data_IF_675306645447
#
_entry.id   IF_675306645447
#
_cell.length_a   1.000
_cell.length_b   1.000
_cell.length_c   1.000
_cell.angle_alpha   90.00
_cell.angle_beta   90.00
_cell.angle_gamma   90.00
#
_symmetry.space_group_name_H-M   'P 1'
#
loop_
_entity.id
_entity.type
_entity.pdbx_description
1 polymer ?
#
# COMPACT_ATOMS: atom_id res chain seq x y z
N UNK A 1 0.09 -25.42 13.91
CA UNK A 1 -1.07 -24.44 13.95
C UNK A 1 -0.56 -22.92 13.52
N UNK A 2 0.64 -22.79 14.29
CA UNK A 2 1.32 -21.23 14.09
C UNK A 2 2.28 -21.47 12.85
N UNK A 3 2.69 -22.26 12.37
CA UNK A 3 3.34 -22.55 10.26
C UNK A 3 2.24 -22.29 9.67
N UNK A 4 0.62 -23.33 9.49
CA UNK A 4 -0.30 -22.77 8.83
C UNK A 4 -1.13 -21.32 9.03
N UNK A 5 -1.05 -21.03 9.75
CA UNK A 5 -1.32 -19.69 9.89
C UNK A 5 -0.61 -18.44 9.05
N UNK A 6 0.73 -18.70 9.09
CA UNK A 6 1.87 -17.94 8.87
C UNK A 6 2.06 -18.15 7.14
N UNK A 7 1.51 -19.54 6.68
CA UNK A 7 1.92 -19.62 5.36
C UNK A 7 0.20 -19.08 5.03
N UNK A 8 -1.09 -19.22 5.53
CA UNK A 8 -2.24 -18.43 4.78
C UNK A 8 -1.78 -17.09 4.67
N UNK A 9 -1.51 -16.14 5.78
CA UNK A 9 -0.90 -14.69 6.14
C UNK A 9 0.19 -14.48 4.66
N UNK A 10 0.73 -15.14 4.26
CA UNK A 10 1.73 -14.99 3.04
C UNK A 10 0.92 -14.80 1.72
N UNK A 11 0.30 -15.79 1.75
CA UNK A 11 -0.69 -16.26 0.49
C UNK A 11 -1.60 -15.55 -0.06
N UNK A 12 -2.39 -14.50 1.55
CA UNK A 12 -2.90 -13.76 1.46
C UNK A 12 -2.44 -12.38 0.99
N UNK A 13 -1.35 -11.85 1.84
CA UNK A 13 -0.14 -10.89 1.29
C UNK A 13 -0.16 -10.84 0.09
N UNK A 14 -0.10 -11.84 -1.11
CA UNK A 14 0.26 -11.68 -2.00
C UNK A 14 -0.65 -11.61 -2.91
N UNK A 15 -1.47 -11.77 -2.95
CA UNK A 15 -2.70 -11.89 -3.39
C UNK A 15 -3.42 -10.28 -3.35
N UNK A 16 -3.53 -10.12 -2.71
CA UNK A 16 -3.10 -8.59 -1.96
C UNK A 16 -2.62 -7.99 -2.82
N UNK A 17 -1.31 -7.84 -2.86
CA UNK A 17 -0.60 -7.11 -3.67
C UNK A 17 -0.94 -7.40 -5.38
N UNK A 18 -1.08 -8.53 -5.74
CA UNK A 18 -1.71 -8.60 -7.14
C UNK A 18 -2.38 -7.60 -7.34
N UNK A 19 -3.69 -7.52 -6.25
CA UNK A 19 -4.84 -6.57 -6.50
C UNK A 19 -5.12 -5.71 -6.28
N UNK A 20 -3.43 -4.98 -5.55
CA UNK A 20 -3.53 -3.29 -5.49
C UNK A 20 -3.18 -3.05 -7.08
N UNK A 21 -1.91 -4.15 -6.93
CA UNK A 21 -1.16 -3.61 -8.52
C UNK A 21 -2.49 -3.66 -9.54
N UNK A 22 -3.13 -4.72 -9.74
CA UNK A 22 -3.91 -4.31 -10.56
C UNK A 22 -5.02 -3.19 -10.36
N UNK A 23 -5.42 -2.99 -9.53
CA UNK A 23 -6.30 -1.48 -8.86
C UNK A 23 -5.70 -0.20 -9.40
N UNK A 24 -4.35 -0.25 -9.34
CA UNK A 24 -3.35 1.18 -9.70
C UNK A 24 -3.24 1.45 -11.04
N UNK A 25 -3.31 0.47 -11.61
CA UNK A 25 -3.19 -0.02 -13.32
C UNK A 25 -5.01 0.47 -13.89
N UNK A 26 -5.71 -0.30 -13.09
CA UNK A 26 -7.40 0.55 -13.59
C UNK A 26 -7.43 2.11 -13.21
N UNK A 27 -6.91 2.08 -12.01
CA UNK A 27 -7.27 3.42 -11.85
C UNK A 27 -6.66 4.65 -12.79
N UNK A 28 -5.92 4.33 -13.54
CA UNK A 28 -4.87 5.34 -14.23
C UNK A 28 -6.31 6.15 -15.12
N UNK A 29 -6.97 5.30 -15.45
CA UNK A 29 -8.54 5.62 -16.29
C UNK A 29 -9.66 6.38 -15.42
N UNK A 30 -9.54 5.88 -14.45
CA UNK A 30 -10.74 6.19 -13.54
C UNK A 30 -10.99 7.43 -12.77
N UNK A 31 -11.97 8.06 -12.07
CA UNK A 31 -12.13 9.17 -11.73
C UNK A 31 -11.38 9.41 -10.47
N UNK A 32 -11.65 10.49 -9.71
CA UNK A 32 -10.82 11.35 -8.58
C UNK A 32 -11.25 10.71 -7.39
N UNK A 33 -12.56 9.98 -7.31
CA UNK A 33 -13.24 9.32 -6.08
C UNK A 33 -12.95 7.94 -5.99
N UNK A 34 -12.49 7.09 -7.26
CA UNK A 34 -11.93 5.83 -7.29
C UNK A 34 -10.43 5.48 -6.55
N UNK A 35 -9.95 6.62 -7.11
CA UNK A 35 -8.15 7.15 -6.66
C UNK A 35 -8.15 7.09 -5.08
N UNK A 36 -9.32 7.74 -4.65
CA UNK A 36 -9.13 8.12 -3.32
C UNK A 36 -9.50 6.90 -2.36
N UNK A 37 -10.67 6.06 -2.62
CA UNK A 37 -11.44 4.92 -2.15
C UNK A 37 -9.98 3.76 -2.09
N UNK A 38 -9.13 3.79 -3.55
CA UNK A 38 -8.07 3.08 -3.47
C UNK A 38 -7.14 3.33 -2.16
N UNK A 39 -6.61 4.47 -2.30
CA UNK A 39 -5.78 5.15 -1.46
C UNK A 39 -6.14 4.45 0.24
N UNK A 40 -7.48 5.10 0.38
CA UNK A 40 -8.01 4.65 1.37
C UNK A 40 -7.86 2.49 1.96
N UNK A 41 -8.30 2.30 0.83
CA UNK A 41 -7.82 0.91 1.04
C UNK A 41 -6.45 0.46 1.36
N UNK A 42 -5.51 0.69 0.20
CA UNK A 42 -4.12 0.60 0.76
C UNK A 42 -3.43 0.89 1.63
N UNK A 43 -4.11 1.99 2.45
CA UNK A 43 -3.34 2.07 3.56
C UNK A 43 -3.91 1.49 5.02
N UNK A 44 -5.02 0.85 4.89
CA UNK A 44 -6.32 -0.16 5.43
C UNK A 44 -5.32 -1.27 5.76
N UNK A 45 -4.33 -1.52 3.83
CA UNK A 45 -3.71 -3.20 3.93
C UNK A 45 -2.13 -2.72 4.53
N UNK A 46 -1.46 -1.53 4.31
CA UNK A 46 -0.08 -0.97 5.12
C UNK A 46 -0.68 -1.99 6.21
N UNK A 47 -1.51 -1.09 7.22
CA UNK A 47 -1.81 -1.37 8.29
C UNK A 47 -1.63 -2.81 8.72
N UNK A 48 -2.29 -3.56 8.20
CA UNK A 48 -2.51 -5.25 8.02
C UNK A 48 -1.07 -5.86 8.29
N UNK A 49 -0.50 -5.41 6.88
CA UNK A 49 0.64 -5.99 6.77
C UNK A 49 1.92 -5.57 7.86
N UNK A 50 1.89 -4.38 8.64
CA UNK A 50 2.64 -3.80 9.40
C UNK A 50 2.09 -5.14 10.98
N UNK A 51 1.00 -4.87 10.81
CA UNK A 51 0.42 -6.04 12.34
C UNK A 51 0.98 -7.02 12.00
N UNK A 52 0.90 -7.80 11.01
CA UNK A 52 1.46 -9.14 10.47
C UNK A 52 2.29 -8.99 10.83
N UNK A 53 3.66 -8.37 10.65
CA UNK A 53 5.37 -8.78 10.64
C UNK A 53 5.37 -8.25 12.17
N UNK A 54 4.46 -6.77 12.57
CA UNK A 54 5.12 -7.05 13.84
C UNK A 54 4.83 -8.26 15.09
N UNK A 55 3.60 -9.18 14.12
CA UNK A 55 3.37 -10.56 14.85
C UNK A 55 4.34 -11.33 15.09
N UNK A 56 4.91 -11.51 13.66
CA UNK A 56 6.20 -12.46 13.29
C UNK A 56 7.40 -11.82 14.10
N UNK A 57 7.58 -11.17 14.33
CA UNK A 57 8.69 -10.35 15.16
C UNK A 57 8.82 -10.88 16.66
N UNK A 58 7.48 -10.29 17.12
CA UNK A 58 7.13 -10.14 18.58
C UNK A 58 7.05 -11.94 18.80
N UNK A 59 6.51 -12.80 18.02
CA UNK A 59 6.65 -14.29 17.95
C UNK A 59 8.43 -15.25 17.32
N UNK A 60 9.44 -14.52 16.70
CA UNK A 60 10.46 -15.04 16.29
C UNK A 60 11.44 -14.75 17.81
N UNK A 61 11.36 -15.57 19.09
CA UNK A 61 12.77 -15.27 19.93
C UNK A 61 13.85 -15.63 18.72
N UNK A 62 15.12 -15.43 18.51
CA UNK A 62 16.13 -15.75 18.08
C UNK A 62 16.55 -16.15 17.23
N UNK A 63 15.83 -16.03 15.87
CA UNK A 63 16.61 -16.63 14.54
C UNK A 63 16.85 -15.71 13.41
N UNK A 64 18.26 -15.12 13.64
CA UNK A 64 18.70 -14.33 12.23
C UNK A 64 17.56 -14.22 10.50
N UNK A 65 18.03 -13.40 10.53
CA UNK A 65 17.03 -12.68 9.12
C UNK A 65 16.77 -14.18 8.04
N UNK A 66 15.64 -14.94 8.00
CA UNK A 66 15.40 -16.17 7.92
C UNK A 66 14.65 -15.88 6.23
N UNK A 67 14.88 -16.66 5.47
CA UNK A 67 14.32 -16.50 4.00
C UNK A 67 12.88 -15.38 3.93
N UNK A 68 12.29 -16.21 5.34
CA UNK A 68 10.98 -15.85 5.22
C UNK A 68 10.78 -14.27 5.60
N UNK A 69 11.91 -13.87 6.70
CA UNK A 69 12.17 -12.29 6.82
C UNK A 69 12.29 -11.57 5.35
N UNK A 70 13.26 -12.50 4.77
CA UNK A 70 12.94 -10.89 3.39
C UNK A 70 11.98 -11.15 2.66
N UNK A 71 11.34 -12.14 2.43
CA UNK A 71 9.94 -11.91 2.03
C UNK A 71 9.11 -11.06 2.65
N UNK A 72 8.89 -11.15 4.21
CA UNK A 72 8.15 -9.80 4.50
C UNK A 72 8.50 -8.22 4.34
N UNK A 73 9.98 -8.29 3.97
CA UNK A 73 10.71 -7.35 3.84
C UNK A 73 10.64 -6.60 2.30
N UNK A 74 10.48 -7.52 1.55
CA UNK A 74 9.92 -7.41 0.14
C UNK A 74 8.24 -7.17 -0.06
N UNK A 75 7.73 -7.81 0.61
CA UNK A 75 6.19 -7.40 0.96
C UNK A 75 5.80 -5.88 0.90
N UNK A 76 6.36 -5.61 1.69
CA UNK A 76 6.53 -4.21 2.64
C UNK A 76 7.50 -3.25 1.97
N UNK A 77 8.70 -3.32 1.00
CA UNK A 77 8.57 -2.27 0.49
C UNK A 77 7.89 -2.30 -0.86
N UNK A 78 7.37 -3.13 -1.35
CA UNK A 78 6.53 -2.85 -3.39
C UNK A 78 5.00 -2.34 -2.31
N UNK A 79 4.91 -2.44 -1.45
CA UNK A 79 3.54 -2.25 -0.49
C UNK A 79 3.34 -0.92 -0.48
N UNK A 80 4.57 -0.19 0.32
CA UNK A 80 5.26 1.18 0.39
C UNK A 80 5.06 1.70 -0.80
N UNK A 81 5.77 1.73 -1.75
CA UNK A 81 5.65 1.99 -3.13
C UNK A 81 4.51 2.25 -4.23
N UNK A 82 3.40 1.38 -3.73
CA UNK A 82 2.06 1.01 -4.53
C UNK A 82 1.54 2.22 -3.69
N UNK A 83 1.17 2.58 -2.10
CA UNK A 83 0.81 3.37 -2.20
C UNK A 83 1.34 4.92 -1.78
N UNK A 84 3.29 4.70 -2.15
CA UNK A 84 3.32 6.39 -2.68
C UNK A 84 3.28 6.44 -4.33
N UNK A 85 2.92 5.82 -5.26
CA UNK A 85 2.47 6.05 -6.51
C UNK A 85 1.07 6.49 -6.20
N UNK A 86 0.08 5.93 -5.43
CA UNK A 86 -1.34 6.71 -5.53
C UNK A 86 -1.56 7.59 -4.76
N UNK A 87 -0.24 7.87 -3.67
CA UNK A 87 -0.50 9.53 -3.25
C UNK A 87 -0.03 10.50 -4.14
N UNK A 88 0.93 10.18 -4.59
CA UNK A 88 1.45 11.11 -5.83
C UNK A 88 0.23 11.61 -7.06
N UNK A 89 -0.32 10.37 -7.17
CA UNK A 89 -1.61 10.05 -8.52
C UNK A 89 -2.67 11.15 -7.78
N UNK A 90 -2.67 10.84 -6.75
CA UNK A 90 -4.13 11.77 -5.86
C UNK A 90 -3.40 13.17 -5.75
N UNK A 91 -1.99 13.38 -5.59
CA UNK A 91 -1.55 14.61 -5.26
C UNK A 91 -1.47 15.89 -6.75
N UNK A 92 -0.83 15.57 -7.69
CA UNK A 92 -0.89 15.50 -8.78
C UNK A 92 -2.22 16.25 -9.68
N UNK A 93 -3.19 14.93 -9.45
CA UNK A 93 -5.00 15.47 -9.60
C UNK A 93 -5.55 17.07 -8.59
N UNK A 94 -4.82 16.95 -7.26
CA UNK A 94 -5.35 18.61 -6.84
C UNK A 94 -4.38 19.33 -6.94
N UNK A 95 -3.64 18.94 -7.30
CA UNK A 95 -2.88 20.40 -7.87
C UNK A 95 -3.33 20.90 -8.86
N UNK A 96 -4.17 20.15 -9.49
CA UNK A 96 -4.79 20.27 -10.65
C UNK A 96 -6.05 21.65 -10.77
N UNK A 97 -6.73 20.81 -9.90
CA UNK A 97 -8.10 21.20 -9.81
C UNK A 97 -8.04 22.66 -8.97
N UNK A 98 -6.97 22.85 -7.88
CA UNK A 98 -6.65 24.35 -6.81
C UNK A 98 -6.27 24.76 -8.27
N UNK A 99 -7.44 26.04 -8.47
CA UNK A 99 -6.65 26.85 -9.52
C UNK A 99 -5.50 27.79 -8.42
N UNK A 100 -4.73 27.93 -9.40
CA UNK A 100 -3.34 28.89 -9.22
C UNK A 100 -4.23 29.95 -8.52
N UNK A 101 -4.15 30.17 -7.20
CA UNK A 101 -4.37 31.88 -6.51
C UNK A 101 -3.93 33.09 -7.09
N UNK A 102 -3.19 32.64 -7.95
CA UNK A 102 -2.82 33.93 -9.56
C UNK A 102 -3.70 34.69 -10.04
N UNK A 103 -5.12 33.74 -10.75
CA UNK A 103 -5.75 34.02 -11.22
C UNK A 103 -7.10 35.38 -11.05
N UNK A 104 -6.36 35.40 -9.65
CA UNK A 104 -7.64 36.42 -9.17
C UNK A 104 -7.09 37.88 -8.41
N UNK A 105 -6.45 38.43 -9.19
CA UNK A 105 -5.88 39.73 -9.16
C UNK A 105 -5.96 40.64 -10.33
N UNK A 106 -7.10 40.27 -10.71
CA UNK A 106 -7.50 41.30 -11.73
C UNK A 106 -8.88 42.01 -10.60
N UNK A 107 -8.15 42.85 -9.61
CA UNK A 107 -8.99 44.31 -9.70
C UNK A 107 -7.70 45.14 -8.44
#
# INVERSE_FOLDING_TARGET
MHSTLVDFCIILSWLLLVLSTCLIIFSKYKHTYFKQRLFRFLNSFLVFHLAVVAYYLASEKGNGLSGLGISYWALITVQVACNIFCYMSVRRRKAKIRPSLDSFSMD
#
